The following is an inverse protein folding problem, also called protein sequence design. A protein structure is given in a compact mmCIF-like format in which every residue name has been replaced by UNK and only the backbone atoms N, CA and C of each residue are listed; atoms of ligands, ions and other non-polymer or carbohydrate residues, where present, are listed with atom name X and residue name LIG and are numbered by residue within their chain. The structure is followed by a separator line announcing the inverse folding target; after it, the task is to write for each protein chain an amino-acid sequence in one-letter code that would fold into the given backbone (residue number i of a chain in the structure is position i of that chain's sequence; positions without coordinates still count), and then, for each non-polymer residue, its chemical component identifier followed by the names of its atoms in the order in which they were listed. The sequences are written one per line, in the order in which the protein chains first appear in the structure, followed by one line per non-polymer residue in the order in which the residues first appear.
data_IF_476609369857
#
_entry.id   IF_476609369857
#
_cell.length_a   1.000
_cell.length_b   1.000
_cell.length_c   1.000
_cell.angle_alpha   90.00
_cell.angle_beta   90.00
_cell.angle_gamma   90.00
#
_symmetry.space_group_name_H-M   'P 1'
#
loop_
_entity.id
_entity.type
_entity.pdbx_description
1 polymer ?
#
# COMPACT_ATOMS: atom_id res chain seq x y z
N UNK A 1 25.58 4.50 5.11
CA UNK A 1 24.27 5.00 4.30
C UNK A 1 23.18 3.80 4.79
N UNK A 2 23.89 2.76 4.69
CA UNK A 2 23.23 1.06 4.92
C UNK A 2 22.99 1.22 6.41
N UNK A 3 23.59 1.37 7.79
CA UNK A 3 23.18 1.00 8.92
C UNK A 3 22.41 2.24 9.15
N UNK A 4 22.54 3.83 8.25
CA UNK A 4 21.59 4.46 8.58
C UNK A 4 20.21 4.92 8.38
N UNK A 5 20.17 4.14 7.75
CA UNK A 5 18.62 3.52 6.95
C UNK A 5 17.80 2.26 7.75
N UNK A 6 18.57 1.81 8.46
CA UNK A 6 17.82 0.59 9.00
C UNK A 6 17.82 0.57 10.62
N UNK A 7 17.16 -0.51 10.91
CA UNK A 7 16.80 -0.50 12.31
C UNK A 7 16.24 -2.03 13.10
N UNK A 8 16.44 -2.21 14.03
CA UNK A 8 15.38 -3.36 14.44
C UNK A 8 14.23 -3.03 14.03
N UNK A 9 13.71 -4.34 14.15
CA UNK A 9 12.03 -4.47 13.97
C UNK A 9 11.93 -5.57 15.59
N UNK A 10 11.46 -4.63 16.72
CA UNK A 10 11.25 -6.17 18.16
C UNK A 10 10.31 -6.98 17.72
N UNK A 11 10.95 -8.03 18.35
CA UNK A 11 10.69 -9.72 18.11
C UNK A 11 10.69 -9.99 19.77
N UNK A 12 11.19 -11.12 19.27
CA UNK A 12 11.59 -12.12 20.63
C UNK A 12 12.75 -11.59 21.66
N UNK A 13 13.19 -10.51 21.18
CA UNK A 13 13.73 -9.23 22.03
C UNK A 13 14.69 -9.58 22.40
N UNK A 14 15.71 -10.67 22.38
CA UNK A 14 16.79 -11.40 22.62
C UNK A 14 18.01 -11.13 22.75
N UNK A 15 18.21 -10.01 21.77
CA UNK A 15 19.37 -9.83 20.71
C UNK A 15 19.56 -7.99 20.65
N UNK A 16 18.35 -7.20 20.94
CA UNK A 16 18.58 -5.63 20.66
C UNK A 16 18.40 -5.16 22.56
N UNK A 17 19.91 -4.76 22.27
CA UNK A 17 20.23 -3.38 23.46
C UNK A 17 19.50 -2.14 23.68
N UNK A 18 18.71 -2.13 24.36
CA UNK A 18 18.03 -1.00 24.76
C UNK A 18 18.79 0.53 23.98
N UNK A 19 19.93 0.98 24.69
CA UNK A 19 20.96 2.00 24.30
C UNK A 19 21.55 2.23 23.13
N UNK A 20 21.81 1.33 22.86
CA UNK A 20 23.02 0.86 21.78
C UNK A 20 22.24 0.90 20.37
N UNK A 21 21.78 0.12 20.09
CA UNK A 21 20.64 -0.68 19.14
C UNK A 21 19.77 0.48 18.52
N UNK A 22 19.77 0.46 17.00
CA UNK A 22 17.91 1.40 16.32
C UNK A 22 17.12 0.84 16.38
N UNK A 23 15.96 0.78 17.83
CA UNK A 23 14.88 -0.10 17.18
C UNK A 23 13.94 0.76 17.41
N UNK A 24 13.87 2.14 18.06
CA UNK A 24 12.66 2.74 17.65
C UNK A 24 12.30 3.24 16.63
N UNK A 25 10.54 3.26 15.76
CA UNK A 25 10.50 4.07 14.89
C UNK A 25 10.45 5.89 14.61
N UNK A 26 11.68 6.43 15.30
CA UNK A 26 11.77 7.66 15.65
C UNK A 26 12.31 8.21 13.95
N UNK A 27 12.05 9.76 13.31
CA UNK A 27 12.34 9.38 12.41
C UNK A 27 14.13 9.98 12.03
N UNK A 28 14.38 10.51 13.42
CA UNK A 28 16.41 11.08 13.21
C UNK A 28 16.98 10.17 13.64
N UNK A 29 17.27 9.78 14.87
CA UNK A 29 18.48 8.53 15.30
C UNK A 29 17.84 6.86 15.02
N UNK A 30 16.71 6.70 15.70
CA UNK A 30 15.98 5.20 15.60
C UNK A 30 16.38 4.56 16.63
N UNK A 31 17.34 5.60 18.22
CA UNK A 31 17.61 5.22 19.11
C UNK A 31 16.75 5.94 20.22
N UNK A 32 16.88 5.15 21.30
CA UNK A 32 16.57 5.64 22.63
C UNK A 32 17.64 6.82 23.12
N UNK A 33 16.48 8.24 23.48
CA UNK A 33 17.91 9.52 23.87
C UNK A 33 17.89 9.31 25.42
N UNK A 34 16.56 8.99 26.24
CA UNK A 34 16.71 8.83 27.49
C UNK A 34 18.07 8.48 28.23
N UNK A 35 18.97 9.04 28.98
CA UNK A 35 20.12 8.48 29.69
C UNK A 35 20.10 7.24 30.28
N UNK A 36 20.82 6.08 29.97
CA UNK A 36 21.13 5.21 30.82
C UNK A 36 20.91 5.11 32.54
N UNK A 37 20.64 4.45 33.05
CA UNK A 37 20.56 4.90 34.49
C UNK A 37 22.17 4.09 35.22
N UNK A 38 22.36 4.39 35.87
CA UNK A 38 24.12 3.50 36.78
C UNK A 38 23.35 2.43 37.24
N UNK A 39 22.55 2.03 37.41
CA UNK A 39 21.94 0.64 38.31
C UNK A 39 21.20 0.14 37.49
N UNK A 40 21.07 -0.13 35.44
CA UNK A 40 19.74 -1.03 34.69
C UNK A 40 20.53 -2.01 34.73
N UNK A 41 19.69 -3.07 35.21
CA UNK A 41 19.65 -4.71 35.31
C UNK A 41 18.88 -4.80 34.34
N UNK A 42 18.90 -4.07 33.08
CA UNK A 42 18.07 -4.19 31.69
C UNK A 42 18.52 -4.11 30.59
N UNK A 43 19.43 -4.67 30.33
CA UNK A 43 20.33 -3.93 28.98
C UNK A 43 19.55 -4.46 27.62
N UNK A 44 18.50 -5.30 27.54
CA UNK A 44 17.96 -5.59 26.52
C UNK A 44 16.94 -5.15 26.46
N UNK A 45 16.13 -5.51 25.29
CA UNK A 45 14.29 -4.75 25.30
C UNK A 45 13.87 -5.61 25.87
N UNK A 46 13.96 -7.51 25.37
CA UNK A 46 12.98 -7.99 26.26
C UNK A 46 12.32 -7.93 27.66
N UNK A 47 13.27 -6.90 28.85
CA UNK A 47 13.11 -7.11 30.16
C UNK A 47 11.75 -5.96 30.05
N UNK A 48 11.72 -4.98 29.00
CA UNK A 48 10.83 -4.06 28.89
C UNK A 48 9.39 -5.06 28.66
N UNK A 49 9.39 -6.18 27.93
CA UNK A 49 7.94 -7.09 27.80
C UNK A 49 7.71 -7.80 28.41
N UNK A 50 6.14 -8.03 28.97
CA UNK A 50 5.54 -9.26 29.95
C UNK A 50 5.66 -10.43 29.17
N UNK A 51 6.40 -11.59 29.96
CA UNK A 51 6.64 -12.78 29.06
C UNK A 51 5.07 -13.09 28.80
N UNK A 52 4.36 -13.46 30.17
CA UNK A 52 3.17 -13.57 30.36
C UNK A 52 2.03 -13.48 28.90
N UNK A 53 1.76 -12.13 28.81
CA UNK A 53 0.81 -11.31 28.27
C UNK A 53 1.33 -10.47 26.95
N UNK A 54 2.71 -10.64 26.53
CA UNK A 54 3.52 -10.19 25.40
C UNK A 54 3.29 -8.81 25.47
N UNK A 55 2.89 -7.98 26.43
CA UNK A 55 2.39 -6.27 26.37
C UNK A 55 3.89 -5.88 27.13
N UNK A 56 3.98 -4.72 26.45
CA UNK A 56 4.72 -3.03 27.21
C UNK A 56 4.36 -3.28 28.52
N UNK A 57 5.74 -3.19 29.47
CA UNK A 57 5.96 -2.89 30.88
C UNK A 57 5.63 -1.44 31.23
N UNK A 58 4.47 -1.11 31.37
CA UNK A 58 4.20 0.57 31.00
C UNK A 58 4.92 1.20 32.23
N UNK A 59 4.60 0.22 33.29
CA UNK A 59 5.24 1.30 34.46
C UNK A 59 6.86 1.52 34.78
N UNK A 60 7.23 0.20 33.80
CA UNK A 60 8.90 0.05 33.90
C UNK A 60 9.38 0.90 32.39
N UNK A 61 8.60 1.14 31.56
CA UNK A 61 8.83 2.65 30.42
C UNK A 61 9.08 3.34 30.74
N UNK A 62 7.55 4.02 31.22
CA UNK A 62 7.60 5.15 32.66
C UNK A 62 9.17 5.69 33.42
N UNK A 63 9.50 4.72 34.24
CA UNK A 63 10.83 4.62 34.96
C UNK A 63 11.81 5.07 34.33
N UNK A 64 12.22 4.69 32.63
CA UNK A 64 13.26 4.62 32.40
C UNK A 64 13.29 5.47 31.25
N UNK A 65 12.41 6.04 30.70
CA UNK A 65 12.43 6.78 29.54
C UNK A 65 11.58 7.88 29.76
N UNK A 66 11.67 9.26 29.00
CA UNK A 66 11.04 10.38 28.49
C UNK A 66 9.59 10.06 27.98
N UNK A 67 8.86 10.82 28.56
CA UNK A 67 7.46 10.53 27.96
C UNK A 67 6.91 10.33 26.84
N UNK A 68 7.73 11.03 25.78
CA UNK A 68 7.52 11.05 24.20
C UNK A 68 8.27 9.76 23.70
N UNK A 69 9.33 8.83 24.80
CA UNK A 69 9.65 8.01 24.10
C UNK A 69 8.91 6.62 24.40
N UNK A 70 8.29 6.84 25.86
CA UNK A 70 7.43 6.12 26.34
C UNK A 70 5.72 5.96 25.18
N UNK A 71 5.68 6.70 24.73
CA UNK A 71 4.94 7.29 23.63
C UNK A 71 4.41 6.16 22.65
N UNK A 72 6.16 6.39 22.11
CA UNK A 72 6.60 6.22 20.89
C UNK A 72 7.07 4.50 20.82
N UNK A 73 7.26 4.02 22.31
CA UNK A 73 7.58 2.32 22.19
C UNK A 73 5.95 1.57 22.34
N UNK A 74 5.34 2.40 23.73
CA UNK A 74 3.79 1.80 23.04
C UNK A 74 3.47 1.63 21.61
N UNK A 75 3.28 2.42 20.67
CA UNK A 75 2.88 2.56 19.46
C UNK A 75 3.76 1.58 18.96
N UNK A 76 5.10 0.58 19.34
CA UNK A 76 5.15 -0.91 18.64
C UNK A 76 4.38 -1.61 18.82
N UNK A 77 3.86 -2.18 17.89
CA UNK A 77 2.40 -3.27 17.96
C UNK A 77 4.13 -4.66 18.39
N UNK A 78 3.26 -5.48 18.93
CA UNK A 78 4.10 -6.72 19.60
C UNK A 78 2.71 -7.88 18.75
N UNK A 79 3.48 -9.24 18.20
CA UNK A 79 3.07 -10.23 18.12
C UNK A 79 2.80 -11.49 19.11
N UNK A 80 1.56 -11.42 19.29
CA UNK A 80 2.00 -12.36 20.58
C UNK A 80 2.90 -13.43 20.35
N UNK A 81 3.27 -13.92 19.33
CA UNK A 81 4.23 -14.74 19.16
C UNK A 81 5.63 -14.61 19.05
N UNK A 82 5.60 -13.22 19.30
CA UNK A 82 7.48 -12.70 19.55
C UNK A 82 8.45 -13.76 18.18
N UNK A 83 7.93 -13.39 17.23
CA UNK A 83 9.23 -14.03 15.80
C UNK A 83 10.47 -13.39 16.25
N UNK A 84 11.84 -13.76 15.62
CA UNK A 84 12.74 -13.58 15.45
C UNK A 84 13.26 -11.88 15.58
N UNK A 85 13.89 -11.61 15.84
CA UNK A 85 14.45 -9.86 15.60
C UNK A 85 14.61 -9.81 14.33
N UNK A 86 15.26 -8.91 13.50
CA UNK A 86 15.36 -8.87 11.77
C UNK A 86 15.58 -7.11 12.31
N UNK A 87 16.49 -6.94 11.40
CA UNK A 87 16.91 -5.78 10.77
C UNK A 87 15.97 -5.56 9.09
N UNK A 88 15.38 -4.52 9.62
CA UNK A 88 14.43 -3.93 8.68
C UNK A 88 14.96 -2.20 8.10
N UNK A 89 14.43 -2.12 6.90
CA UNK A 89 14.97 -1.25 6.08
C UNK A 89 14.04 0.04 6.26
N UNK A 90 14.22 1.43 6.19
CA UNK A 90 13.24 2.45 6.79
C UNK A 90 12.99 3.20 5.43
N UNK A 91 13.59 3.27 4.51
CA UNK A 91 13.67 3.90 3.28
C UNK A 91 12.23 3.63 2.46
N UNK A 92 11.50 2.15 3.13
CA UNK A 92 10.18 2.13 2.18
C UNK A 92 9.45 1.70 2.92
N UNK A 93 7.85 1.82 2.86
CA UNK A 93 7.23 1.01 3.59
C UNK A 93 6.97 -0.66 3.87
N UNK A 94 8.04 -1.44 2.72
CA UNK A 94 7.74 -2.83 2.79
C UNK A 94 9.22 -3.02 3.80
N UNK A 95 9.97 -2.26 4.32
CA UNK A 95 11.38 -2.60 5.37
C UNK A 95 12.08 -3.67 4.21
N UNK A 96 12.23 -3.53 2.86
CA UNK A 96 13.13 -4.07 2.18
C UNK A 96 14.16 -3.45 1.44
N UNK A 97 15.19 -3.59 1.78
CA UNK A 97 16.29 -2.83 1.22
C UNK A 97 15.88 -3.17 -0.59
N UNK A 98 15.97 -1.67 -1.42
CA UNK A 98 16.24 -1.73 -2.89
C UNK A 98 17.11 0.00 -2.86
N UNK A 99 17.44 -0.36 -4.22
CA UNK A 99 18.80 0.83 -4.39
C UNK A 99 18.01 1.85 -4.56
N UNK A 100 16.77 1.95 -4.77
CA UNK A 100 15.64 2.83 -5.24
C UNK A 100 15.40 3.98 -4.04
N UNK A 101 15.39 3.36 -3.08
CA UNK A 101 15.26 3.67 -2.11
C UNK A 101 16.31 4.21 -0.98
N UNK A 102 17.47 3.06 -1.21
CA UNK A 102 18.97 3.83 -0.80
C UNK A 102 18.93 5.13 -1.31
N UNK A 103 19.10 5.60 -2.29
CA UNK A 103 19.13 6.68 -3.08
C UNK A 103 18.65 7.85 -2.74
N UNK A 104 16.89 7.66 -2.49
CA UNK A 104 16.03 9.07 -1.65
C UNK A 104 16.67 9.18 -0.49
N UNK A 105 17.02 8.05 0.50
CA UNK A 105 18.16 8.15 2.09
C UNK A 105 19.14 8.70 1.79
N UNK A 106 19.94 8.88 1.27
CA UNK A 106 21.10 9.24 0.72
C UNK A 106 20.47 11.14 0.40
N UNK A 107 19.90 11.03 -0.37
CA UNK A 107 19.54 12.35 -0.97
C UNK A 107 19.11 13.01 -0.15
N UNK A 108 18.34 12.32 1.08
CA UNK A 108 17.68 12.95 2.11
C UNK A 108 19.25 13.50 2.97
N UNK A 109 19.52 12.60 3.22
CA UNK A 109 20.92 12.72 4.23
C UNK A 109 22.33 14.27 3.99
N UNK A 110 22.04 14.56 2.14
CA UNK A 110 22.70 15.50 2.00
C UNK A 110 22.14 16.36 2.08
N UNK A 111 20.85 16.57 1.93
CA UNK A 111 19.80 17.77 1.42
C UNK A 111 19.80 18.38 3.27
N UNK A 112 19.70 17.56 4.11
CA UNK A 112 19.35 18.07 5.99
C UNK A 112 20.79 18.40 6.00
N UNK A 113 21.72 18.72 4.99
CA UNK A 113 23.19 19.29 5.90
C UNK A 113 23.22 21.06 4.77
N UNK A 114 22.24 21.22 3.84
CA UNK A 114 22.02 22.35 3.24
C UNK A 114 20.84 22.73 4.04
N UNK A 115 20.78 23.96 4.87
CA UNK A 115 19.52 24.81 5.46
C UNK A 115 19.13 25.74 4.53
N UNK A 116 19.49 25.93 3.34
CA UNK A 116 18.52 26.60 2.36
C UNK A 116 17.72 26.43 2.06
N UNK A 117 16.23 26.81 2.60
CA UNK A 117 14.96 26.46 2.06
C UNK A 117 14.95 26.88 0.86
N UNK A 118 15.18 26.03 -0.25
CA UNK A 118 14.59 25.60 -1.65
C UNK A 118 13.50 24.82 -1.83
N UNK A 119 12.25 25.06 -1.60
CA UNK A 119 11.01 25.10 -1.86
C UNK A 119 10.92 25.25 -3.83
N UNK A 120 12.14 24.45 -4.47
CA UNK A 120 11.21 24.47 -5.84
C UNK A 120 10.76 23.33 -6.18
N UNK A 121 9.27 23.68 -6.30
CA UNK A 121 8.35 23.31 -6.94
C UNK A 121 8.22 22.82 -8.02
N UNK A 122 8.81 21.52 -8.67
CA UNK A 122 8.68 21.37 -10.10
C UNK A 122 7.40 21.70 -10.17
N UNK A 123 7.32 22.32 -11.54
CA UNK A 123 6.44 22.84 -11.58
C UNK A 123 5.32 21.63 -12.62
N UNK A 124 5.68 21.03 -12.80
CA UNK A 124 5.35 19.33 -13.56
C UNK A 124 3.91 18.80 -12.13
N UNK A 125 4.27 19.21 -11.18
CA UNK A 125 4.27 18.50 -9.68
C UNK A 125 2.29 17.68 -10.10
N UNK A 126 1.72 18.76 -10.54
CA UNK A 126 0.21 18.64 -10.90
C UNK A 126 -0.15 17.65 -12.07
N UNK A 127 0.87 17.59 -12.74
CA UNK A 127 0.82 16.56 -14.04
C UNK A 127 1.14 15.16 -13.40
N UNK A 128 2.24 15.07 -12.87
CA UNK A 128 2.26 13.88 -12.27
C UNK A 128 1.40 13.36 -11.65
N UNK A 129 0.93 13.96 -10.53
CA UNK A 129 -0.64 13.80 -10.06
C UNK A 129 -1.25 12.99 -10.90
N UNK A 130 -1.50 13.82 -11.47
CA UNK A 130 -2.71 13.53 -12.57
C UNK A 130 -2.54 12.31 -13.62
N UNK A 131 -1.38 12.14 -13.97
CA UNK A 131 -0.95 10.70 -14.98
C UNK A 131 -1.34 9.35 -14.24
N UNK A 132 -0.85 9.29 -12.61
CA UNK A 132 -1.24 7.91 -12.10
C UNK A 132 -2.86 7.71 -11.73
N UNK A 133 -3.75 9.17 -12.46
CA UNK A 133 -5.08 8.68 -11.66
C UNK A 133 -5.98 8.44 -12.97
N UNK A 134 -5.37 8.75 -14.35
CA UNK A 134 -5.92 9.06 -15.45
C UNK A 134 -6.49 6.94 -15.56
N UNK A 135 -7.61 6.52 -16.44
CA UNK A 135 -8.31 5.26 -16.29
C UNK A 135 -7.49 5.02 -17.96
N UNK A 136 -6.43 4.68 -18.04
CA UNK A 136 -5.60 4.24 -19.24
C UNK A 136 -4.93 3.06 -19.32
N UNK A 137 -4.40 2.21 -19.77
CA UNK A 137 -3.95 1.23 -18.87
C UNK A 137 -2.19 1.11 -18.56
N UNK A 138 -1.78 0.55 -17.17
CA UNK A 138 -0.67 1.27 -16.95
C UNK A 138 0.47 1.46 -17.54
N UNK A 139 0.95 0.43 -18.56
CA UNK A 139 1.77 0.55 -19.56
C UNK A 139 2.10 2.27 -20.13
N UNK A 140 0.66 2.37 -20.42
CA UNK A 140 0.79 3.50 -21.24
C UNK A 140 1.26 5.23 -20.57
N UNK A 141 0.83 5.01 -19.22
CA UNK A 141 0.98 5.70 -18.04
C UNK A 141 2.37 6.01 -17.93
N UNK A 142 3.10 4.88 -17.70
CA UNK A 142 4.81 4.90 -17.76
C UNK A 142 5.34 4.87 -18.96
N UNK A 143 4.71 4.90 -20.02
CA UNK A 143 5.79 5.11 -21.42
C UNK A 143 5.22 6.70 -21.17
N UNK A 144 4.77 7.57 -21.10
CA UNK A 144 4.22 9.21 -21.71
C UNK A 144 4.71 9.42 -20.01
N UNK A 145 5.43 8.86 -19.02
CA UNK A 145 5.99 9.72 -17.94
C UNK A 145 7.34 9.75 -18.63
N UNK A 146 7.98 8.38 -19.26
CA UNK A 146 9.35 8.40 -20.00
C UNK A 146 9.54 9.51 -21.20
N UNK A 147 8.21 9.90 -22.02
CA UNK A 147 7.91 10.74 -22.68
C UNK A 147 8.33 12.16 -22.05
N UNK A 148 7.91 12.42 -20.98
CA UNK A 148 8.07 13.98 -20.26
C UNK A 148 9.12 14.28 -19.61
N UNK A 149 10.09 12.82 -19.41
CA UNK A 149 11.36 12.68 -18.61
C UNK A 149 12.74 12.61 -20.22
N UNK A 150 12.27 12.62 -21.15
CA UNK A 150 12.88 12.60 -22.10
C UNK A 150 14.03 11.04 -21.87
N UNK A 151 12.96 9.97 -21.46
CA UNK A 151 13.68 8.93 -21.24
C UNK A 151 13.47 7.69 -22.62
N UNK A 152 12.78 8.07 -23.96
CA UNK A 152 12.69 7.34 -25.26
C UNK A 152 14.16 6.78 -25.46
N UNK A 153 13.91 5.68 -26.29
CA UNK A 153 15.02 5.38 -27.12
C UNK A 153 15.13 6.05 -28.61
N UNK A 154 14.74 7.21 -28.73
CA UNK A 154 14.91 8.46 -30.02
C UNK A 154 16.62 8.03 -30.26
N UNK A 155 16.77 8.46 -31.55
CA UNK A 155 17.72 8.14 -31.93
C UNK A 155 19.13 9.29 -31.27
N UNK A 156 18.26 10.05 -31.02
CA UNK A 156 19.40 11.16 -30.45
C UNK A 156 19.75 11.16 -29.18
N UNK A 157 18.67 10.05 -28.35
CA UNK A 157 18.72 9.71 -26.88
C UNK A 157 20.04 8.39 -26.92
N UNK A 158 19.74 7.59 -28.05
CA UNK A 158 20.56 6.48 -28.06
C UNK A 158 22.01 7.25 -28.53
N UNK A 159 22.05 8.32 -29.24
CA UNK A 159 23.80 8.84 -29.63
C UNK A 159 24.27 9.30 -28.60
N UNK A 160 23.37 9.54 -27.56
CA UNK A 160 23.91 10.17 -25.91
C UNK A 160 24.48 9.26 -25.03
N UNK A 161 23.71 8.26 -25.06
CA UNK A 161 24.57 6.69 -24.51
C UNK A 161 25.20 5.82 -24.86
N UNK A 162 26.01 6.64 -26.40
CA UNK A 162 26.86 6.23 -27.27
C UNK A 162 26.79 4.52 -28.00
N UNK A 163 25.32 4.85 -28.43
CA UNK A 163 25.13 3.85 -29.41
C UNK A 163 25.26 4.72 -30.53
N UNK A 164 25.93 3.95 -31.47
CA UNK A 164 26.24 4.67 -33.42
C UNK A 164 25.04 4.81 -34.29
N UNK A 165 24.50 5.99 -34.39
CA UNK A 165 23.67 6.24 -35.09
C UNK A 165 23.79 6.77 -35.96
N UNK A 166 23.24 7.49 -37.26
CA UNK A 166 23.20 8.79 -37.92
C UNK A 166 22.22 10.15 -37.63
N UNK A 167 21.59 9.29 -36.44
CA UNK A 167 20.48 10.54 -35.84
C UNK A 167 19.66 11.06 -36.39
N UNK A 168 18.83 10.40 -37.83
CA UNK A 168 17.95 10.92 -38.72
C UNK A 168 16.85 10.04 -38.21
N UNK A 169 15.87 10.25 -38.60
CA UNK A 169 13.90 10.09 -38.20
C UNK A 169 13.67 8.61 -39.42
N UNK A 170 14.15 7.41 -39.05
CA UNK A 170 13.69 6.35 -39.99
C UNK A 170 12.48 6.58 -40.85
N UNK A 171 11.74 7.42 -40.69
CA UNK A 171 10.34 7.35 -40.82
C UNK A 171 10.44 8.40 -42.22
N UNK A 172 10.86 9.65 -41.68
CA UNK A 172 11.15 10.50 -42.97
C UNK A 172 12.66 10.80 -43.39
N UNK A 173 13.53 10.51 -42.83
CA UNK A 173 14.90 10.72 -43.59
C UNK A 173 15.22 11.82 -43.57
N UNK A 174 14.66 12.83 -42.84
CA UNK A 174 14.84 14.34 -42.91
C UNK A 174 15.34 15.15 -41.60
N UNK A 175 14.98 14.48 -40.14
CA UNK A 175 15.18 15.23 -39.29
C UNK A 175 15.39 14.23 -38.12
N UNK A 176 16.34 14.97 -37.18
CA UNK A 176 16.75 14.09 -36.28
C UNK A 176 15.48 13.85 -35.64
N UNK A 177 15.48 12.59 -35.40
CA UNK A 177 15.00 11.82 -34.03
C UNK A 177 14.62 11.89 -32.85
N UNK A 178 14.44 13.44 -32.56
CA UNK A 178 13.84 13.78 -30.87
C UNK A 178 12.34 13.13 -30.88
N UNK A 179 12.22 13.06 -29.64
CA UNK A 179 10.64 13.24 -28.73
C UNK A 179 10.20 13.81 -29.49
N UNK A 180 9.98 14.86 -29.65
CA UNK A 180 9.13 16.20 -30.36
C UNK A 180 8.60 15.27 -31.71
N UNK A 181 9.72 15.35 -32.56
CA UNK A 181 9.89 15.40 -34.35
C UNK A 181 8.93 13.88 -34.23
N UNK A 182 9.79 12.75 -33.26
CA UNK A 182 9.12 11.36 -33.44
C UNK A 182 6.98 11.85 -32.81
N UNK A 183 6.65 12.50 -32.33
CA UNK A 183 5.71 12.22 -31.51
C UNK A 183 4.60 13.18 -32.26
N UNK A 184 5.30 14.26 -32.56
CA UNK A 184 4.03 16.04 -33.03
C UNK A 184 4.75 16.29 -34.72
N UNK A 185 5.65 16.41 -34.86
CA UNK A 185 6.17 17.28 -35.80
C UNK A 185 6.59 16.63 -37.40
N UNK A 186 6.67 14.77 -36.95
CA UNK A 186 7.09 14.58 -38.47
C UNK A 186 6.05 14.11 -39.13
N UNK A 187 6.22 14.46 -40.77
CA UNK A 187 4.81 14.46 -41.30
C UNK A 187 3.62 13.27 -41.54
N UNK A 188 4.10 12.40 -41.16
CA UNK A 188 3.12 11.00 -41.23
C UNK A 188 2.46 11.06 -39.68
N UNK A 189 2.97 12.01 -38.23
CA UNK A 189 2.49 11.94 -37.36
C UNK A 189 1.33 13.13 -37.36
N UNK A 190 1.52 14.33 -38.18
CA UNK A 190 0.81 15.42 -38.36
C UNK A 190 -0.60 14.80 -38.88
N UNK A 191 -0.64 13.69 -39.79
CA UNK A 191 -1.77 13.03 -40.01
C UNK A 191 -2.54 12.59 -39.11
N UNK A 192 -1.89 11.83 -38.13
CA UNK A 192 -3.06 11.49 -36.86
C UNK A 192 -3.28 12.81 -36.17
N UNK A 193 -2.62 13.99 -35.36
CA UNK A 193 -3.02 14.62 -35.30
C UNK A 193 -4.55 15.61 -35.65
N UNK A 194 -4.07 15.47 -36.69
CA UNK A 194 -5.52 16.72 -37.76
C UNK A 194 -6.91 15.71 -37.31
N UNK A 195 -6.82 14.89 -36.57
CA UNK A 195 -8.24 13.92 -36.71
C UNK A 195 -8.83 13.90 -35.46
N UNK A 196 -7.79 14.64 -34.76
CA UNK A 196 -8.52 14.93 -32.76
C UNK A 196 -8.96 16.75 -33.20
N UNK A 197 -10.27 16.57 -33.84
CA UNK A 197 -10.92 17.94 -34.24
C UNK A 197 -11.05 19.30 -33.20
N UNK A 198 -11.43 18.38 -31.79
CA UNK A 198 -11.71 19.22 -31.23
C UNK A 198 -10.43 19.78 -29.54
N UNK A 199 -8.54 19.21 -31.03
CA UNK A 199 -7.97 20.07 -30.19
C UNK A 199 -7.25 21.33 -30.58
N UNK A 200 -7.52 22.09 -29.59
CA UNK A 200 -7.20 23.70 -29.74
C UNK A 200 -5.37 23.69 -29.43
N UNK A 201 -4.69 22.89 -29.62
CA UNK A 201 -2.80 22.72 -29.01
C UNK A 201 -2.57 22.64 -30.38
N UNK A 202 -1.65 23.11 -30.52
CA UNK A 202 -0.77 23.50 -31.82
C UNK A 202 0.44 22.84 -31.45
N UNK A 203 0.57 21.87 -32.05
CA UNK A 203 2.05 20.76 -31.74
C UNK A 203 3.14 21.18 -32.54
N UNK A 204 2.94 22.01 -32.99
CA UNK A 204 4.20 23.05 -34.13
C UNK A 204 4.84 23.77 -33.23
N UNK A 205 4.59 24.49 -32.00
CA UNK A 205 5.08 25.31 -31.12
C UNK A 205 6.29 25.29 -30.62
N UNK A 206 7.32 25.93 -31.52
CA UNK A 206 8.70 25.38 -31.36
C UNK A 206 9.56 25.11 -30.22
N UNK A 207 9.00 25.91 -28.89
CA UNK A 207 9.56 26.29 -27.75
C UNK A 207 9.44 25.20 -26.51
N UNK A 208 8.40 24.33 -27.09
CA UNK A 208 7.58 23.44 -26.14
C UNK A 208 8.11 22.27 -25.89
N UNK A 209 8.50 21.94 -24.73
CA UNK A 209 8.59 19.98 -24.93
C UNK A 209 6.97 19.82 -24.19
N UNK A 210 7.31 18.08 -24.22
CA UNK A 210 5.85 17.22 -24.49
C UNK A 210 5.32 17.76 -22.62
N UNK A 211 5.88 17.71 -21.70
CA UNK A 211 5.74 18.09 -20.53
C UNK A 211 4.79 19.52 -20.59
N UNK A 212 5.51 20.48 -21.23
CA UNK A 212 4.27 21.41 -21.48
C UNK A 212 3.38 21.39 -22.47
N UNK A 213 3.00 20.40 -23.37
CA UNK A 213 1.94 20.59 -24.08
C UNK A 213 0.78 19.79 -23.23
N UNK A 214 1.26 18.45 -21.96
CA UNK A 214 0.84 17.87 -21.26
C UNK A 214 0.30 18.90 -20.13
N UNK A 215 0.94 19.72 -20.02
CA UNK A 215 0.61 20.67 -18.71
C UNK A 215 -0.60 21.67 -19.37
N UNK A 216 -0.42 22.15 -20.83
CA UNK A 216 -1.69 22.91 -21.28
C UNK A 216 -2.65 22.07 -22.22
N UNK A 217 -3.08 21.00 -22.13
CA UNK A 217 -3.76 20.15 -21.78
C UNK A 217 -4.80 20.23 -20.52
N UNK A 218 -3.97 19.82 -19.42
CA UNK A 218 -4.27 19.72 -18.21
C UNK A 218 -4.78 20.84 -17.91
N UNK A 219 -4.63 22.10 -17.90
CA UNK A 219 -4.91 23.71 -17.64
C UNK A 219 -6.36 23.50 -18.75
N UNK A 220 -6.32 23.73 -20.08
CA UNK A 220 -7.35 24.27 -20.71
C UNK A 220 -8.49 22.90 -21.13
N UNK A 221 -8.37 21.77 -20.41
CA UNK A 221 -9.43 20.54 -20.73
C UNK A 221 -9.64 19.89 -19.57
N UNK A 222 -10.56 18.87 -20.16
CA UNK A 222 -11.15 17.81 -18.83
C UNK A 222 -10.00 16.86 -19.02
N UNK A 223 -9.62 15.58 -18.02
CA UNK A 223 -9.31 14.25 -17.96
C UNK A 223 -9.37 13.14 -19.30
N UNK A 224 -10.64 13.84 -20.10
CA UNK A 224 -10.51 13.19 -21.53
C UNK A 224 -9.84 13.29 -22.44
N UNK A 225 -9.34 14.32 -22.57
CA UNK A 225 -8.48 14.83 -23.61
C UNK A 225 -7.17 14.30 -23.48
N UNK A 226 -6.22 14.29 -21.92
CA UNK A 226 -5.27 13.94 -21.29
C UNK A 226 -5.45 12.67 -21.50
N UNK A 227 -6.56 11.39 -21.44
CA UNK A 227 -6.43 10.50 -21.85
C UNK A 227 -6.10 10.20 -23.35
N UNK A 228 -6.85 10.70 -23.83
CA UNK A 228 -6.60 10.81 -25.88
C UNK A 228 -5.22 11.03 -25.95
N UNK A 229 -4.67 12.08 -25.23
CA UNK A 229 -2.80 12.63 -25.56
C UNK A 229 -2.41 11.12 -25.48
N UNK A 230 -2.53 11.16 -24.13
CA UNK A 230 -1.86 9.70 -24.30
C UNK A 230 -1.57 8.23 -24.66
N UNK A 231 -2.88 8.10 -24.76
CA UNK A 231 -3.06 6.84 -25.62
C UNK A 231 -2.47 7.08 -27.43
N UNK A 232 -2.80 8.48 -27.64
CA UNK A 232 -2.39 8.73 -29.21
C UNK A 232 -1.00 8.47 -29.63
N UNK A 233 -0.34 9.27 -28.11
CA UNK A 233 1.29 9.45 -28.24
C UNK A 233 1.67 7.95 -28.30
N UNK A 234 1.18 7.14 -27.81
CA UNK A 234 1.75 5.66 -27.40
C UNK A 234 1.45 4.95 -28.73
N UNK A 235 0.07 5.41 -29.31
CA UNK A 235 0.08 4.71 -30.53
C UNK A 235 0.84 4.90 -31.56
N UNK A 236 1.05 5.89 -31.56
CA UNK A 236 1.93 6.79 -32.76
C UNK A 236 3.46 6.17 -32.73
N UNK A 237 4.12 6.15 -31.24
CA UNK A 237 5.10 5.19 -30.74
C UNK A 237 4.97 4.06 -31.62
N UNK A 238 4.21 3.17 -31.10
CA UNK A 238 3.75 1.98 -31.22
C UNK A 238 4.45 1.46 -33.10
N UNK A 239 3.14 2.43 -33.57
CA UNK A 239 2.88 2.42 -35.06
C UNK A 239 4.55 2.67 -35.57
N UNK A 240 5.58 3.66 -35.13
CA UNK A 240 6.56 3.68 -35.39
C UNK A 240 7.49 2.55 -35.26
N UNK A 241 7.60 1.99 -34.29
CA UNK A 241 8.21 0.86 -34.07
C UNK A 241 7.66 -0.47 -34.86
N UNK A 242 6.54 -0.67 -35.26
CA UNK A 242 5.97 -1.58 -36.27
C UNK A 242 6.64 -1.38 -37.74
N UNK A 243 6.60 0.03 -37.90
CA UNK A 243 7.15 0.48 -39.54
C UNK A 243 9.03 -0.09 -39.23
N UNK A 244 10.03 0.26 -38.16
CA UNK A 244 11.03 0.33 -38.02
C UNK A 244 11.08 -1.39 -37.88
N UNK A 245 10.76 -2.11 -37.65
CA UNK A 245 11.35 -3.37 -36.66
C UNK A 245 10.72 -4.09 -37.67
N UNK A 246 9.49 -3.92 -37.84
CA UNK A 246 8.42 -5.09 -38.38
C UNK A 246 8.01 -4.92 -40.04
N UNK A 247 8.73 -4.07 -40.40
CA UNK A 247 7.97 -3.30 -41.95
C UNK A 247 6.34 -3.25 -41.74
N UNK A 248 5.66 -2.71 -40.87
CA UNK A 248 4.14 -2.61 -40.80
C UNK A 248 4.12 -1.18 -40.98
N UNK A 249 2.75 -1.08 -42.21
CA UNK A 249 3.20 0.68 -41.98
C UNK A 249 1.29 0.90 -41.95
N UNK A 250 0.86 1.50 -41.10
CA UNK A 250 -0.51 1.61 -40.65
C UNK A 250 -0.90 3.13 -41.36
N UNK A 251 -2.31 3.49 -41.64
CA UNK A 251 -2.49 4.80 -41.71
C UNK A 251 -2.66 5.60 -40.38
N UNK A 252 -2.96 7.07 -40.81
CA UNK A 252 -3.54 7.86 -39.67
C UNK A 252 -4.81 7.35 -38.94
N UNK A 253 -6.08 7.08 -40.27
CA UNK A 253 -7.13 6.74 -39.38
C UNK A 253 -6.86 5.26 -38.61
N UNK A 254 -6.11 4.10 -38.89
CA UNK A 254 -5.69 2.98 -38.17
C UNK A 254 -5.55 3.34 -37.00
N UNK A 255 -3.94 4.24 -36.93
CA UNK A 255 -3.56 4.99 -35.24
C UNK A 255 -4.42 5.09 -35.07
N UNK A 256 -5.42 6.16 -35.30
CA UNK A 256 -6.15 6.95 -34.06
C UNK A 256 -7.57 5.96 -34.03
N UNK A 257 -7.80 5.40 -34.62
CA UNK A 257 -8.98 4.21 -34.69
C UNK A 257 -8.38 3.54 -33.29
N UNK A 258 -7.42 2.79 -33.45
CA UNK A 258 -6.82 1.77 -32.38
C UNK A 258 -6.43 2.98 -31.01
N UNK A 259 -6.12 3.61 -31.21
CA UNK A 259 -6.13 4.57 -29.70
C UNK A 259 -6.97 4.50 -29.26
N UNK A 260 -8.33 5.46 -30.04
CA UNK A 260 -9.62 5.35 -28.94
C UNK A 260 -10.55 4.06 -28.63
N UNK A 261 -10.03 3.47 -29.79
CA UNK A 261 -10.52 1.66 -29.23
C UNK A 261 -10.25 1.13 -27.85
N UNK A 262 -8.74 1.49 -27.55
CA UNK A 262 -7.90 1.40 -26.35
C UNK A 262 -8.56 1.76 -25.52
N UNK A 263 -8.44 3.26 -25.58
CA UNK A 263 -9.43 3.82 -24.27
C UNK A 263 -11.09 3.15 -24.15
N UNK A 264 -11.76 3.35 -24.46
CA UNK A 264 -13.03 2.15 -24.63
C UNK A 264 -13.24 0.86 -24.03
N UNK A 265 -11.83 0.11 -24.57
CA UNK A 265 -11.83 -1.43 -24.27
C UNK A 265 -11.30 -1.21 -22.98
N UNK A 266 -10.49 -0.66 -22.64
CA UNK A 266 -9.95 -0.59 -21.04
C UNK A 266 -10.93 -0.33 -19.94
N UNK A 267 -11.89 0.99 -20.54
CA UNK A 267 -13.00 1.70 -19.60
C UNK A 267 -13.91 0.39 -19.72
N UNK A 268 -14.37 -0.19 -20.40
CA UNK A 268 -15.02 -1.59 -20.35
C UNK A 268 -14.70 -2.30 -19.20
N UNK A 269 -13.59 -2.79 -19.94
CA UNK A 269 -13.04 -3.56 -18.58
C UNK A 269 -12.59 -2.98 -17.52
N UNK A 270 -12.60 -2.13 -17.68
CA UNK A 270 -12.55 -1.77 -15.49
C UNK A 270 -13.97 -1.54 -15.23
N UNK A 271 -15.09 -1.62 -15.60
CA UNK A 271 -16.36 -0.85 -15.44
C UNK A 271 -16.86 -3.21 -14.87
N UNK A 272 -16.20 -3.75 -15.85
CA UNK A 272 -16.18 -5.11 -15.24
C UNK A 272 -15.08 -5.72 -14.06
N UNK A 273 -14.30 -5.00 -14.03
CA UNK A 273 -13.39 -5.18 -12.67
C UNK A 273 -14.26 -4.61 -11.93
N UNK A 274 -14.83 -3.15 -11.72
CA UNK A 274 -15.42 -2.45 -10.67
C UNK A 274 -16.65 -3.29 -10.33
N UNK A 275 -17.34 -3.90 -11.54
CA UNK A 275 -18.34 -5.08 -10.51
C UNK A 275 -17.60 -5.89 -10.13
N UNK A 276 -17.25 -6.13 -8.87
CA UNK A 276 -16.12 -7.26 -8.04
C UNK A 276 -17.04 -8.35 -8.22
N UNK A 277 -15.91 -9.23 -7.81
CA UNK A 277 -16.48 -10.95 -8.31
C UNK A 277 -17.99 -11.15 -8.38
N UNK A 278 -18.62 -11.52 -8.70
CA UNK A 278 -19.95 -11.68 -8.88
C UNK A 278 -20.51 -11.41 -7.47
N UNK A 279 -22.05 -11.06 -8.39
CA UNK A 279 -23.29 -10.68 -7.19
C UNK A 279 -22.97 -11.17 -5.84
N UNK A 280 -22.18 -10.26 -4.98
CA UNK A 280 -21.77 -10.58 -4.04
C UNK A 280 -22.62 -11.33 -2.54
N UNK A 281 -22.29 -11.77 -1.94
CA UNK A 281 -23.05 -12.58 -0.59
C UNK A 281 -24.41 -10.79 -0.35
N UNK A 282 -25.05 -10.92 -0.25
CA UNK A 282 -26.39 -9.89 0.12
C UNK A 282 -26.66 -10.19 1.39
N UNK A 283 -26.00 -10.95 2.18
CA UNK A 283 -26.46 -11.65 3.56
C UNK A 283 -25.20 -12.64 3.87
N UNK A 284 -24.63 -12.35 5.51
CA UNK A 284 -23.64 -12.88 5.84
C UNK A 284 -24.25 -14.62 6.18
N UNK A 285 -23.29 -15.70 5.53
CA UNK A 285 -23.67 -17.09 5.54
C UNK A 285 -23.21 -17.82 6.76
N UNK A 286 -24.27 -18.62 7.32
CA UNK A 286 -23.43 -19.69 8.70
C UNK A 286 -22.46 -20.58 7.71
N UNK A 287 -21.68 -20.69 9.07
CA UNK A 287 -20.39 -21.90 8.58
C UNK A 287 -21.06 -22.98 8.52
N UNK A 288 -20.70 -24.42 7.43
CA UNK A 288 -20.96 -25.73 7.62
C UNK A 288 -20.96 -27.00 9.16
N UNK A 289 -21.19 -27.33 9.19
CA UNK A 289 -21.26 -28.14 10.94
C UNK A 289 -19.72 -28.38 11.10
N UNK A 290 -19.47 -28.45 12.11
CA UNK A 290 -17.89 -28.45 12.96
C UNK A 290 -16.95 -27.64 12.26
N UNK A 291 -17.40 -26.33 11.61
CA UNK A 291 -16.71 -25.60 10.81
C UNK A 291 -17.26 -24.47 11.89
N UNK A 292 -16.56 -23.34 12.24
CA UNK A 292 -16.23 -22.03 13.34
C UNK A 292 -15.98 -20.80 12.35
N UNK A 293 -17.00 -20.02 12.44
CA UNK A 293 -16.69 -18.61 11.44
C UNK A 293 -16.20 -17.24 12.56
N UNK A 294 -15.06 -16.55 12.24
CA UNK A 294 -14.33 -15.44 13.28
C UNK A 294 -14.58 -14.48 12.35
N UNK A 295 -15.17 -13.39 12.40
CA UNK A 295 -15.42 -12.42 12.06
C UNK A 295 -14.74 -11.12 12.91
N UNK A 296 -13.45 -10.34 12.32
CA UNK A 296 -12.61 -9.50 13.20
C UNK A 296 -12.71 -8.16 12.20
N UNK A 297 -12.69 -6.96 12.76
CA UNK A 297 -12.24 -5.86 13.11
C UNK A 297 -11.40 -5.34 13.65
N UNK A 298 -10.99 -3.87 12.96
CA UNK A 298 -10.27 -2.66 13.95
C UNK A 298 -10.71 -1.51 13.94
N UNK A 299 -10.59 -1.03 14.89
CA UNK A 299 -11.26 0.74 14.95
C UNK A 299 -10.23 1.50 15.17
N UNK A 300 -9.43 1.91 14.77
CA UNK A 300 -8.54 2.93 15.19
C UNK A 300 -9.60 4.71 15.77
N UNK A 301 -8.96 5.17 16.33
CA UNK A 301 -9.32 6.73 16.67
C UNK A 301 -8.35 7.71 16.40
N UNK A 302 -9.11 8.79 16.30
CA UNK A 302 -8.27 9.91 15.78
C UNK A 302 -6.58 10.20 16.35
N UNK A 303 -6.29 11.35 16.74
CA UNK A 303 -5.07 12.04 16.86
C UNK A 303 -5.15 11.77 18.37
N UNK A 304 -4.08 11.28 18.86
CA UNK A 304 -4.13 10.82 20.46
C UNK A 304 -4.89 9.58 21.09
N UNK A 305 -6.08 9.09 20.14
CA UNK A 305 -6.96 8.23 20.37
C UNK A 305 -6.42 6.80 20.22
N UNK A 306 -6.89 6.11 21.66
CA UNK A 306 -6.40 4.73 21.30
C UNK A 306 -7.32 3.34 20.48
N UNK A 307 -6.49 2.75 19.35
CA UNK A 307 -7.09 1.90 18.86
C UNK A 307 -7.70 0.49 19.79
N UNK A 308 -8.36 -0.47 19.26
CA UNK A 308 -9.07 -1.09 19.67
C UNK A 308 -9.74 -2.20 18.54
N UNK A 309 -10.20 -3.65 18.71
CA UNK A 309 -10.29 -4.47 18.09
C UNK A 309 -11.57 -5.61 18.81
N UNK A 310 -12.39 -5.74 17.71
CA UNK A 310 -13.26 -6.19 17.83
C UNK A 310 -13.62 -8.01 17.53
N UNK A 311 -14.05 -8.99 18.21
CA UNK A 311 -14.13 -10.24 17.09
C UNK A 311 -15.32 -10.90 17.70
N UNK A 312 -15.71 -12.12 17.11
CA UNK A 312 -16.55 -12.83 17.14
C UNK A 312 -16.75 -13.64 16.53
N UNK A 313 -16.80 -15.01 17.36
CA UNK A 313 -16.91 -16.68 16.78
C UNK A 313 -18.42 -17.00 16.75
N UNK A 314 -18.50 -18.01 15.62
CA UNK A 314 -19.95 -18.43 15.71
C UNK A 314 -20.11 -19.46 15.26
N UNK A 315 -21.25 -20.08 15.28
CA UNK A 315 -20.75 -21.88 14.83
C UNK A 315 -21.73 -21.80 13.79
N UNK A 316 -22.38 -23.23 13.28
CA UNK A 316 -23.05 -23.52 12.31
C UNK A 316 -24.68 -23.48 12.20
N UNK A 317 -25.34 -22.75 13.41
CA UNK A 317 -26.67 -22.20 13.49
C UNK A 317 -26.24 -20.74 13.47
N UNK A 318 -25.16 -19.99 13.77
CA UNK A 318 -25.17 -18.45 13.91
C UNK A 318 -25.40 -18.32 15.13
N UNK A 319 -25.40 -19.05 15.98
CA UNK A 319 -24.84 -18.60 17.48
C UNK A 319 -23.45 -18.26 17.65
N UNK A 320 -23.20 -17.23 18.90
CA UNK A 320 -21.93 -16.63 19.43
C UNK A 320 -21.55 -17.88 20.08
N UNK A 321 -20.48 -18.62 20.29
CA UNK A 321 -19.48 -19.26 20.73
C UNK A 321 -18.96 -18.29 21.85
N UNK A 322 -17.88 -17.30 21.20
CA UNK A 322 -17.01 -16.39 21.83
C UNK A 322 -17.13 -14.88 21.50
N UNK A 323 -16.82 -13.91 22.10
CA UNK A 323 -16.82 -12.48 21.33
C UNK A 323 -15.54 -11.79 22.09
N UNK A 324 -14.76 -11.18 21.69
CA UNK A 324 -14.13 -10.42 22.32
C UNK A 324 -14.28 -8.73 21.95
N UNK A 325 -13.85 -7.90 22.67
CA UNK A 325 -13.77 -6.45 22.59
C UNK A 325 -12.83 -5.64 23.53
N UNK A 326 -11.58 -5.58 22.80
CA UNK A 326 -10.43 -5.00 23.34
C UNK A 326 -9.91 -3.70 23.37
N UNK A 327 -9.56 -2.69 23.82
CA UNK A 327 -8.74 -1.86 23.62
C UNK A 327 -7.11 -2.04 23.46
N UNK A 328 -6.41 -1.54 22.88
CA UNK A 328 -5.11 -1.38 22.40
C UNK A 328 -4.16 -0.53 23.04
N UNK A 329 -3.11 -1.02 23.89
CA UNK A 329 -2.79 0.23 24.36
C UNK A 329 -1.20 0.79 23.36
N UNK A 330 -2.35 1.49 22.49
CA UNK A 330 -1.00 2.48 21.91
C UNK A 330 -2.07 3.13 20.14
N UNK A 331 -1.52 3.50 19.92
CA UNK A 331 -2.40 4.25 18.86
C UNK A 331 -1.71 3.73 17.47
N UNK A 332 -2.05 2.80 16.75
CA UNK A 332 -1.97 1.74 15.99
C UNK A 332 -2.50 2.57 13.95
N UNK A 333 -1.92 2.30 13.50
CA UNK A 333 -2.14 2.44 11.87
C UNK A 333 -3.50 1.79 11.68
N UNK A 334 -4.37 1.80 10.82
CA UNK A 334 -5.42 0.87 10.37
C UNK A 334 -5.16 -0.81 10.04
N UNK A 335 -3.88 -0.64 9.47
CA UNK A 335 -3.21 -1.67 8.71
C UNK A 335 -2.74 -2.75 9.97
N UNK A 336 -2.04 -1.93 11.06
CA UNK A 336 -1.79 -2.47 12.03
C UNK A 336 -2.77 -2.82 12.94
N UNK A 337 -3.81 -2.54 13.00
CA UNK A 337 -4.96 -2.38 14.18
C UNK A 337 -5.93 -3.96 13.45
N UNK A 338 -5.97 -3.94 12.01
CA UNK A 338 -6.94 -4.91 11.60
C UNK A 338 -6.08 -6.36 11.61
N UNK A 339 -4.70 -6.12 11.58
CA UNK A 339 -3.87 -7.05 11.53
C UNK A 339 -4.18 -7.91 13.06
N UNK A 340 -3.89 -6.68 14.05
CA UNK A 340 -4.17 -7.26 15.72
C UNK A 340 -5.29 -7.94 15.90
N UNK A 341 -6.48 -7.48 14.89
CA UNK A 341 -7.83 -7.81 15.19
C UNK A 341 -7.86 -9.34 14.59
N UNK A 342 -7.21 -9.98 13.61
CA UNK A 342 -6.94 -10.78 12.88
C UNK A 342 -5.89 -12.20 13.93
N UNK A 343 -5.29 -11.48 14.57
CA UNK A 343 -4.82 -12.11 15.29
C UNK A 343 -4.71 -12.72 16.44
N UNK A 344 -5.90 -11.95 17.12
CA UNK A 344 -6.83 -11.94 18.43
C UNK A 344 -7.77 -12.93 18.10
N UNK A 345 -8.64 -13.08 16.67
CA UNK A 345 -9.41 -14.09 17.02
C UNK A 345 -8.76 -14.94 16.48
N UNK A 346 -8.22 -15.49 15.91
CA UNK A 346 -7.28 -16.62 16.08
C UNK A 346 -6.56 -17.26 17.31
N UNK A 347 -6.15 -16.57 18.22
CA UNK A 347 -5.81 -17.18 19.20
C UNK A 347 -6.81 -17.28 20.00
N UNK A 348 -8.25 -16.57 20.10
CA UNK A 348 -9.30 -16.73 20.81
C UNK A 348 -10.25 -18.30 20.53
N UNK A 349 -9.86 -18.45 18.68
CA UNK A 349 -10.24 -20.03 18.39
C UNK A 349 -9.13 -21.13 19.12
N UNK A 350 -7.90 -20.64 19.05
CA UNK A 350 -6.84 -21.53 19.48
C UNK A 350 -7.53 -21.84 21.07
N UNK A 351 -7.37 -20.84 21.67
CA UNK A 351 -8.17 -21.00 23.41
C UNK A 351 -9.32 -21.88 23.74
N UNK A 352 -10.17 -21.87 22.49
CA UNK A 352 -11.57 -22.62 22.63
C UNK A 352 -11.34 -24.14 21.89
N UNK A 353 -9.96 -24.63 21.54
CA UNK A 353 -9.61 -25.53 20.98
C UNK A 353 -10.34 -26.18 19.68
N UNK A 354 -11.18 -24.93 18.52
CA UNK A 354 -11.55 -24.81 17.69
C UNK A 354 -10.12 -25.48 16.24
N UNK A 355 -10.86 -26.76 15.95
CA UNK A 355 -10.38 -27.44 14.56
C UNK A 355 -10.26 -26.96 13.23
N UNK A 356 -11.52 -26.14 12.86
CA UNK A 356 -11.73 -25.74 11.64
C UNK A 356 -12.49 -24.22 11.82
N UNK A 357 -11.53 -23.99 10.87
CA UNK A 357 -12.26 -22.10 11.21
C UNK A 357 -12.52 -21.68 9.74
N UNK A 358 -13.08 -20.86 9.67
CA UNK A 358 -12.90 -19.43 8.57
C UNK A 358 -12.98 -18.03 9.22
N UNK A 359 -11.60 -17.33 8.92
CA UNK A 359 -11.57 -16.11 9.08
C UNK A 359 -11.99 -14.84 7.98
N UNK A 360 -12.80 -14.09 8.52
CA UNK A 360 -13.54 -13.18 7.74
C UNK A 360 -12.83 -11.44 8.35
N UNK A 361 -12.42 -10.76 7.76
CA UNK A 361 -11.91 -9.47 7.68
C UNK A 361 -12.23 -8.23 6.47
N UNK A 362 -12.83 -7.17 7.13
CA UNK A 362 -13.36 -6.01 5.68
C UNK A 362 -11.66 -5.63 5.13
N UNK A 363 -10.23 -5.85 5.78
CA UNK A 363 -9.40 -5.89 5.32
C UNK A 363 -8.59 -6.12 4.11
N UNK A 364 -9.14 -6.51 3.05
CA UNK A 364 -8.08 -6.74 1.82
C UNK A 364 -6.61 -6.83 1.93
N UNK A 365 -6.00 -6.34 2.57
CA UNK A 365 -4.77 -5.82 2.91
C UNK A 365 -4.17 -7.10 3.87
N UNK A 366 -4.91 -6.63 4.70
CA UNK A 366 -4.70 -8.13 5.77
C UNK A 366 -4.33 -9.57 5.40
N UNK A 367 -5.87 -9.80 4.78
CA UNK A 367 -5.87 -11.31 3.93
C UNK A 367 -4.89 -11.52 3.16
N UNK A 368 -4.69 -10.32 2.04
CA UNK A 368 -3.93 -10.73 0.89
C UNK A 368 -2.43 -11.01 1.50
N UNK A 369 -2.28 -10.22 2.55
CA UNK A 369 -0.56 -10.67 3.48
C UNK A 369 -0.47 -12.15 3.43
N UNK A 370 -1.91 -12.77 4.59
CA UNK A 370 -1.37 -13.81 5.02
C UNK A 370 -1.87 -15.08 3.79
N UNK A 371 -2.79 -14.80 2.52
CA UNK A 371 -2.80 -15.56 1.93
C UNK A 371 -1.80 -15.88 0.66
N UNK A 372 -0.57 -14.89 1.04
CA UNK A 372 0.46 -14.56 -0.11
C UNK A 372 1.75 -14.49 0.45
N UNK A 373 1.62 -14.86 1.77
CA UNK A 373 2.48 -15.41 2.90
C UNK A 373 3.86 -14.10 2.93
N UNK A 374 3.45 -12.69 2.70
CA UNK A 374 4.27 -11.81 2.65
C UNK A 374 4.79 -11.24 3.75
N UNK A 375 5.78 -11.93 4.42
CA UNK A 375 6.56 -11.64 5.50
C UNK A 375 7.25 -10.15 5.18
N UNK A 376 6.94 -9.33 4.63
CA UNK A 376 7.45 -8.14 4.18
C UNK A 376 6.97 -6.91 4.80
N UNK A 377 8.09 -5.93 5.46
CA UNK A 377 7.34 -4.63 5.87
C UNK A 377 7.21 -4.67 7.57
N UNK A 378 6.74 -3.53 8.27
CA UNK A 378 6.52 -3.59 9.67
C UNK A 378 5.59 -4.28 10.20
N UNK A 379 4.28 -4.98 9.45
CA UNK A 379 3.61 -5.74 10.10
C UNK A 379 4.47 -7.14 9.68
N UNK A 380 5.15 -7.66 9.14
CA UNK A 380 5.58 -9.05 8.64
C UNK A 380 5.69 -10.00 10.10
N UNK A 381 6.28 -9.40 11.14
CA UNK A 381 6.01 -10.20 12.79
C UNK A 381 4.83 -10.79 12.65
N UNK A 382 3.70 -9.95 12.65
CA UNK A 382 2.47 -10.39 13.18
C UNK A 382 1.89 -11.05 11.87
N UNK A 383 2.02 -11.24 10.81
CA UNK A 383 1.77 -12.33 9.57
C UNK A 383 2.34 -13.30 9.86
N UNK A 384 3.75 -13.15 9.97
CA UNK A 384 4.96 -14.62 10.46
C UNK A 384 3.99 -15.28 11.56
N UNK A 385 3.67 -14.35 12.84
CA UNK A 385 2.87 -15.00 14.08
C UNK A 385 1.52 -15.43 13.51
N UNK A 386 0.84 -14.56 12.44
CA UNK A 386 -0.40 -15.72 12.61
C UNK A 386 -0.50 -16.81 12.00
N UNK A 387 0.68 -16.94 10.64
CA UNK A 387 0.71 -18.03 9.79
C UNK A 387 1.05 -19.21 10.53
N UNK A 388 2.02 -18.95 11.81
CA UNK A 388 2.23 -20.17 12.51
C UNK A 388 0.93 -20.72 13.02
N UNK A 389 0.14 -19.56 14.02
CA UNK A 389 -0.66 -20.32 15.00
C UNK A 389 -1.55 -20.70 13.51
N UNK A 390 -2.06 -20.58 12.27
CA UNK A 390 -2.84 -21.19 11.46
C UNK A 390 -2.31 -22.52 11.34
N UNK A 391 -1.22 -22.98 11.23
CA UNK A 391 -1.03 -23.92 10.91
C UNK A 391 -1.07 -24.95 12.01
N UNK A 392 -1.25 -24.98 13.11
CA UNK A 392 -1.81 -25.26 14.42
C UNK A 392 -3.46 -26.15 14.36
N UNK A 393 -4.20 -25.13 13.11
CA UNK A 393 -5.46 -25.92 13.36
C UNK A 393 -5.61 -26.67 11.93
N UNK A 394 -6.78 -28.05 12.18
CA UNK A 394 -7.06 -28.91 11.33
C UNK A 394 -7.10 -28.28 9.56
N UNK A 395 -8.11 -27.56 9.87
CA UNK A 395 -8.23 -26.94 8.48
C UNK A 395 -8.90 -25.61 8.99
N UNK A 396 -8.08 -24.29 7.73
CA UNK A 396 -8.65 -22.85 8.11
C UNK A 396 -8.39 -22.48 6.88
N UNK A 397 -9.58 -21.27 6.35
CA UNK A 397 -9.45 -20.32 5.50
C UNK A 397 -9.83 -19.14 5.92
N UNK A 398 -9.13 -18.01 4.91
CA UNK A 398 -9.51 -16.53 5.47
C UNK A 398 -9.90 -16.18 4.56
N UNK A 399 -10.94 -15.15 4.31
CA UNK A 399 -11.39 -14.30 2.86
C UNK A 399 -11.86 -12.90 3.44
N UNK A 400 -11.62 -12.09 2.45
CA UNK A 400 -12.07 -10.55 2.54
C UNK A 400 -13.69 -10.35 2.47
N UNK A 401 -14.35 -9.97 3.38
CA UNK A 401 -15.55 -9.55 3.11
C UNK A 401 -16.10 -8.13 3.50
N UNK A 402 -17.10 -7.69 2.61
CA UNK A 402 -17.35 -6.66 2.51
C UNK A 402 -17.90 -6.21 4.22
N UNK A 403 -17.61 -5.18 4.13
CA UNK A 403 -17.89 -4.02 5.60
C UNK A 403 -19.14 -4.01 6.01
N UNK A 404 -20.31 -4.15 5.29
CA UNK A 404 -21.65 -4.26 5.39
C UNK A 404 -21.91 -5.57 6.34
N UNK A 405 -21.02 -6.21 6.01
CA UNK A 405 -21.39 -7.79 6.17
C UNK A 405 -20.33 -8.35 7.78
N UNK A 406 -19.77 -7.60 8.08
CA UNK A 406 -18.84 -7.47 9.11
C UNK A 406 -19.02 -6.72 10.14
N UNK A 407 -20.45 -5.92 10.10
CA UNK A 407 -21.12 -5.00 11.36
C UNK A 407 -21.02 -4.97 12.59
N UNK A 408 -20.96 -6.71 12.85
CA UNK A 408 -21.06 -7.57 14.25
C UNK A 408 -19.44 -6.70 14.92
N UNK A 409 -18.71 -7.26 14.19
CA UNK A 409 -16.96 -6.93 14.52
C UNK A 409 -16.68 -5.86 14.64
N UNK A 410 -17.34 -4.98 14.02
CA UNK A 410 -17.28 -3.84 13.97
C UNK A 410 -17.85 -3.12 15.03
N UNK A 411 -19.19 -3.30 15.59
CA UNK A 411 -19.55 -2.36 16.67
C UNK A 411 -18.84 -3.51 17.91
N UNK A 412 -18.34 -4.58 17.72
CA UNK A 412 -17.30 -4.76 19.02
C UNK A 412 -16.41 -4.15 19.17
N UNK A 413 -15.50 -3.55 18.00
CA UNK A 413 -13.68 -2.81 18.13
C UNK A 413 -14.66 -1.40 18.46
N UNK A 414 -15.74 -0.84 18.29
CA UNK A 414 -16.64 0.80 18.41
C UNK A 414 -16.92 0.43 20.26
N UNK A 415 -17.20 -0.56 20.42
CA UNK A 415 -17.76 -0.03 21.84
C UNK A 415 -16.91 -0.29 22.54
N UNK A 416 -15.81 -0.84 22.52
CA UNK A 416 -14.54 -1.45 23.07
C UNK A 416 -13.61 0.31 23.48
N UNK A 417 -13.91 0.71 22.06
CA UNK A 417 -12.86 1.95 21.51
C UNK A 417 -13.71 3.35 22.58
N UNK A 418 -15.36 3.34 22.47
CA UNK A 418 -15.82 4.57 22.91
C UNK A 418 -16.07 4.00 24.06
N UNK A 419 -15.61 3.21 25.02
CA UNK A 419 -16.37 2.87 26.30
C UNK A 419 -15.07 2.70 27.10
N UNK A 420 -13.60 2.31 26.74
CA UNK A 420 -12.43 2.19 26.79
C UNK A 420 -12.37 1.04 28.13
N UNK A 421 -12.91 -0.04 27.47
CA UNK A 421 -13.39 -1.37 28.31
C UNK A 421 -12.76 -2.63 26.84
N UNK A 422 -12.55 -3.59 27.77
CA UNK A 422 -12.09 -4.99 27.51
C UNK A 422 -12.91 -5.91 27.82
N UNK A 423 -13.77 -6.92 27.19
CA UNK A 423 -14.57 -7.73 27.50
C UNK A 423 -14.50 -8.65 26.22
N UNK A 424 -14.64 -10.31 27.35
CA UNK A 424 -14.53 -11.30 26.92
C UNK A 424 -15.79 -12.24 26.77
N UNK A 425 -16.68 -12.26 26.16
CA UNK A 425 -17.92 -13.39 26.43
C UNK A 425 -17.58 -14.73 25.76
N UNK A 426 -18.14 -15.95 26.57
CA UNK A 426 -18.00 -17.07 26.11
C UNK A 426 -19.40 -17.90 26.65
N UNK A 427 -19.98 -18.47 24.83
CA UNK A 427 -20.91 -18.87 25.08
C UNK A 427 -22.75 -18.67 25.42
N UNK A 428 -22.30 -16.71 24.87
CA UNK A 428 -23.16 -16.08 25.14
C UNK A 428 -22.87 -15.13 24.07
N UNK A 429 -24.49 -14.71 23.43
CA UNK A 429 -24.02 -13.27 22.81
C UNK A 429 -23.92 -11.46 23.09
N UNK A 430 -22.97 -10.87 23.47
CA UNK A 430 -22.96 -9.39 23.52
C UNK A 430 -23.96 -8.97 23.54
N UNK A 431 -24.56 -8.31 24.28
CA UNK A 431 -25.86 -7.70 24.91
C UNK A 431 -26.15 -6.06 23.61
N UNK A 432 -24.72 -5.83 23.23
CA UNK A 432 -24.48 -4.93 22.20
C UNK A 432 -24.74 -4.98 20.65
N UNK A 433 -24.54 -6.71 20.07
CA UNK A 433 -24.19 -6.80 19.08
C UNK A 433 -25.46 -7.68 18.46
N UNK A 434 -26.68 -8.03 19.55
CA UNK A 434 -28.27 -8.95 19.30
C UNK A 434 -29.18 -8.25 18.09
N UNK A 435 -28.66 -7.11 18.08
CA UNK A 435 -29.67 -6.23 16.71
C UNK A 435 -29.02 -6.65 15.50
N UNK A 436 -27.19 -6.22 15.11
CA UNK A 436 -26.64 -7.00 13.88
C UNK A 436 -26.69 -8.06 13.75
N UNK A 437 -26.32 -9.29 15.03
CA UNK A 437 -27.03 -10.94 14.50
C UNK A 437 -27.78 -11.05 13.98
N UNK A 438 -28.72 -10.47 14.84
CA UNK A 438 -30.09 -10.82 14.35
C UNK A 438 -30.46 -10.56 12.34
N UNK A 439 -30.02 -9.33 12.21
CA UNK A 439 -30.03 -8.89 10.41
C UNK A 439 -29.23 -10.06 9.93
N UNK A 440 -28.25 -10.37 10.14
CA UNK A 440 -27.17 -11.15 9.68
C UNK A 440 -28.15 -12.75 9.45
N UNK A 441 -28.60 -12.68 10.38
CA UNK A 441 -29.75 -14.25 10.33
C UNK A 441 -30.73 -14.17 9.30
N UNK A 442 -31.54 -13.25 9.13
CA UNK A 442 -32.75 -13.09 8.31
C UNK A 442 -32.03 -13.32 6.58
#
# INVERSE_FOLDING_TARGET
MVRNGSRWRVGNERLIHIWEDKWLPTPTTYKVISPPRLFDDFPMVSALIDEDTKRWKVDTLKSLFLPFEVETILNIPLSHNLPEEKIIWVGNNKGVFSVKSAYYVALSMINSSDSGECSYRDPRTPLWKRIWQLKIPPKIRIFFWKVCVNALPTMSNLRKRGVSTDGLCPICGLEEKIIMHALCKCMTVKEVWRLWKDCQIDFGAESLDFSDIALKVLAASNLKDLEILFVVVWAIWHNRNLRVFESICQGADQIWNYAVSLISDFKEADKFCSLGPTAGEVSWRKPPNGVFKINTNGATGGAGMLSSIGVIIRDCRGQATAALCHVLLGCFTVDETEALAVEAGILLARELDLQQIIIESDSLATVQRILSMDYSGGLSHIVNGMVNLLNGFAGWQIRHLNRDLNSVAHELAKFARCNNVCHLWRGVSPPIVRTPMHLDCM
#
